data_IF_518959482256
#
_entry.id   IF_518959482256
#
_cell.length_a   1.000
_cell.length_b   1.000
_cell.length_c   1.000
_cell.angle_alpha   90.00
_cell.angle_beta   90.00
_cell.angle_gamma   90.00
#
_symmetry.space_group_name_H-M   'P 1'
#
loop_
_entity.id
_entity.type
_entity.pdbx_description
1 polymer ?
#
# COMPACT_ATOMS: atom_id res chain seq x y z
N UNK A 1 -1.59 -26.14 -16.37
CA UNK A 1 -2.16 -25.02 -15.58
C UNK A 1 -1.47 -23.86 -15.94
N UNK A 2 -1.21 -22.79 -16.97
CA UNK A 2 -0.57 -21.79 -16.70
C UNK A 2 -1.34 -20.12 -17.21
N UNK A 3 -0.91 -19.57 -15.93
CA UNK A 3 -1.89 -18.51 -15.96
C UNK A 3 -2.29 -17.71 -16.93
N UNK A 4 -2.99 -16.92 -17.78
CA UNK A 4 -2.96 -16.56 -19.23
C UNK A 4 -2.79 -15.14 -18.75
N UNK A 5 -2.74 -14.50 -17.81
CA UNK A 5 -2.61 -13.26 -17.29
C UNK A 5 -0.91 -12.12 -17.19
N UNK A 6 -0.13 -13.58 -17.74
CA UNK A 6 1.49 -13.04 -17.91
C UNK A 6 1.50 -12.53 -19.37
N UNK A 7 1.53 -11.23 -19.66
CA UNK A 7 1.58 -10.63 -21.09
C UNK A 7 1.23 -9.46 -21.06
N UNK A 8 0.75 -8.57 -19.57
CA UNK A 8 0.98 -7.14 -20.30
C UNK A 8 2.04 -5.91 -19.77
N UNK A 9 2.43 -5.51 -20.71
CA UNK A 9 3.63 -4.25 -20.05
C UNK A 9 2.66 -3.18 -20.47
N UNK A 10 1.21 -3.23 -19.55
CA UNK A 10 0.71 -1.84 -18.68
C UNK A 10 1.25 -1.51 -17.32
N UNK A 11 1.71 -0.31 -17.47
CA UNK A 11 1.99 0.09 -15.74
C UNK A 11 0.94 -0.25 -15.04
N UNK A 12 1.35 -1.27 -13.83
CA UNK A 12 0.65 -2.02 -12.88
C UNK A 12 1.01 -0.39 -11.95
N UNK A 13 0.26 0.41 -12.20
CA UNK A 13 -0.18 1.76 -10.81
C UNK A 13 -0.16 0.62 -9.30
N UNK A 14 0.46 1.12 -8.15
CA UNK A 14 0.32 0.03 -7.18
C UNK A 14 -0.48 1.31 -6.79
N UNK A 15 -1.78 1.30 -6.16
CA UNK A 15 -1.95 1.92 -4.67
C UNK A 15 -2.64 1.46 -3.70
N UNK A 16 -2.32 2.11 -2.89
CA UNK A 16 -2.68 1.84 -0.87
C UNK A 16 -4.18 2.56 -0.76
N UNK A 17 -4.95 1.85 -0.26
CA UNK A 17 -5.88 2.75 0.66
C UNK A 17 -5.86 1.97 1.83
N UNK A 18 -7.02 2.66 2.91
CA UNK A 18 -6.89 2.63 3.90
C UNK A 18 -6.77 3.59 5.05
N UNK A 19 -7.37 2.98 6.14
CA UNK A 19 -6.48 3.58 7.74
C UNK A 19 -4.75 4.41 7.25
N UNK A 20 -4.84 5.05 7.72
CA UNK A 20 -3.00 5.24 7.55
C UNK A 20 -2.58 5.98 6.38
N UNK A 21 -3.09 5.35 4.99
CA UNK A 21 -3.12 5.46 3.60
C UNK A 21 -3.57 6.58 3.40
N UNK A 22 -4.73 6.76 2.68
CA UNK A 22 -5.99 7.70 2.17
C UNK A 22 -7.31 7.93 3.27
N UNK A 23 -7.11 7.44 4.61
CA UNK A 23 -8.08 7.43 5.62
C UNK A 23 -7.05 7.99 6.53
N UNK A 24 -7.70 9.16 7.24
CA UNK A 24 -7.07 9.15 8.58
C UNK A 24 -6.94 8.50 9.67
N UNK A 25 -5.52 8.69 10.01
CA UNK A 25 -4.06 9.36 10.09
C UNK A 25 -3.53 9.31 8.35
N UNK A 26 -3.55 10.30 7.91
CA UNK A 26 -3.11 10.47 6.51
C UNK A 26 -1.32 10.15 6.22
N UNK A 27 -1.22 9.72 5.49
CA UNK A 27 0.25 9.34 4.58
C UNK A 27 0.63 8.65 5.72
N UNK A 28 0.91 7.70 6.39
CA UNK A 28 1.40 6.96 7.80
C UNK A 28 1.91 5.75 6.86
N UNK A 29 0.95 4.92 5.92
CA UNK A 29 1.43 4.13 4.77
C UNK A 29 1.40 4.72 3.54
N UNK A 30 2.51 4.90 2.77
CA UNK A 30 3.24 5.64 1.48
C UNK A 30 3.29 4.07 0.78
N UNK A 31 2.25 4.09 -0.18
CA UNK A 31 3.15 2.95 -1.76
C UNK A 31 3.42 3.67 -3.07
N UNK A 32 4.77 3.06 -3.52
CA UNK A 32 5.44 3.79 -4.82
C UNK A 32 4.58 3.19 -6.04
N UNK A 33 3.89 3.91 -6.89
CA UNK A 33 3.01 3.43 -8.21
C UNK A 33 3.59 2.78 -8.90
N UNK A 34 4.79 2.93 -9.02
CA UNK A 34 5.86 2.39 -10.00
C UNK A 34 6.39 0.82 -9.76
N UNK A 35 6.74 0.50 -8.69
CA UNK A 35 7.00 -0.79 -8.06
C UNK A 35 6.87 -1.00 -6.64
N UNK A 36 5.64 -0.84 -6.37
CA UNK A 36 4.46 -1.44 -4.95
C UNK A 36 5.00 -1.11 -3.74
N UNK A 37 6.46 -0.62 -3.85
CA UNK A 37 7.05 -0.32 -2.22
C UNK A 37 6.30 0.01 -1.26
N UNK A 38 6.08 -0.19 -0.22
CA UNK A 38 5.01 0.47 0.57
C UNK A 38 6.09 1.00 2.13
N UNK A 39 6.15 1.91 2.27
CA UNK A 39 6.92 2.84 3.38
C UNK A 39 6.49 3.33 4.67
N UNK A 40 6.19 3.11 5.57
CA UNK A 40 5.78 3.77 6.55
C UNK A 40 6.86 5.33 7.04
N UNK A 41 5.73 5.98 7.25
CA UNK A 41 6.43 7.36 7.35
C UNK A 41 6.28 8.13 8.66
N UNK A 42 5.61 7.08 9.35
CA UNK A 42 5.73 8.06 11.14
C UNK A 42 5.57 6.93 11.98
N UNK A 43 5.86 7.37 13.33
CA UNK A 43 5.53 6.36 14.20
C UNK A 43 4.30 5.01 14.64
N UNK A 44 4.76 4.51 14.30
CA UNK A 44 3.43 3.33 15.17
C UNK A 44 3.79 2.76 16.34
N UNK A 45 2.56 3.23 17.35
CA UNK A 45 2.36 2.74 18.31
C UNK A 45 1.09 1.46 18.63
N UNK A 46 1.89 0.50 18.91
CA UNK A 46 0.76 -0.82 19.07
C UNK A 46 -0.43 -0.58 19.82
N UNK A 47 0.18 0.17 21.13
CA UNK A 47 -1.30 0.57 22.17
C UNK A 47 -2.01 1.46 21.45
N UNK A 48 -1.99 2.68 20.45
CA UNK A 48 -2.99 3.08 20.30
C UNK A 48 -3.46 2.65 18.58
N UNK A 49 -3.28 1.93 18.34
CA UNK A 49 -3.40 0.83 16.94
C UNK A 49 -2.54 -0.59 16.44
N UNK A 50 -3.64 -1.34 17.00
CA UNK A 50 -3.18 -3.18 16.77
C UNK A 50 -2.89 -3.32 15.83
N UNK A 51 -4.15 -3.12 14.54
CA UNK A 51 -3.56 -3.17 13.43
C UNK A 51 -4.19 -2.72 12.33
N UNK A 52 -3.86 -2.72 11.32
CA UNK A 52 -4.38 -1.86 9.58
C UNK A 52 -4.73 -2.75 9.49
N UNK A 53 -6.13 -2.79 8.51
CA UNK A 53 -6.91 -3.75 7.49
C UNK A 53 -6.73 -2.77 6.29
#
# INVERSE_FOLDING_TARGET
>A
IRSDKDINWQMVEYGLTGHGADKAPYNLFVINPENGYVRVTGLLDREKTSSYN
#
